data_IF_279161524446
#
_entry.id   IF_279161524446
#
_cell.length_a   1.000
_cell.length_b   1.000
_cell.length_c   1.000
_cell.angle_alpha   90.00
_cell.angle_beta   90.00
_cell.angle_gamma   90.00
#
_symmetry.space_group_name_H-M   'P 1'
#
loop_
_entity.id
_entity.type
_entity.pdbx_description
1 polymer ?
#
# COMPACT_ATOMS: atom_id res chain seq x y z
N UNK A 1 9.72 28.38 26.17
CA UNK A 1 10.16 28.65 24.74
C UNK A 1 10.17 26.86 24.37
N UNK A 2 11.68 26.10 25.08
CA UNK A 2 11.80 25.03 24.43
C UNK A 2 10.81 23.80 24.78
N UNK A 3 10.45 23.97 26.38
CA UNK A 3 9.34 23.15 26.70
C UNK A 3 7.73 23.17 25.47
N UNK A 4 7.18 24.44 25.25
CA UNK A 4 6.22 24.70 24.40
C UNK A 4 6.55 24.11 23.06
N UNK A 5 7.59 24.62 22.74
CA UNK A 5 7.75 23.46 20.79
C UNK A 5 7.98 22.04 21.18
N UNK A 6 8.76 21.38 22.35
CA UNK A 6 8.95 20.26 22.60
C UNK A 6 7.28 19.74 22.40
N UNK A 7 6.73 20.08 23.34
CA UNK A 7 4.97 19.57 23.69
C UNK A 7 4.33 19.39 21.84
N UNK A 8 4.23 21.32 21.02
CA UNK A 8 3.47 21.00 20.10
C UNK A 8 4.34 19.63 18.70
N UNK A 9 5.56 19.92 18.96
CA UNK A 9 6.19 18.63 18.11
C UNK A 9 4.96 17.29 18.59
N UNK A 10 5.16 16.52 19.94
CA UNK A 10 4.82 15.80 20.04
C UNK A 10 4.00 15.26 20.16
N UNK A 11 2.53 16.07 19.83
CA UNK A 11 1.02 16.48 19.61
C UNK A 11 1.17 15.92 18.00
N UNK A 12 2.22 16.75 16.92
CA UNK A 12 1.96 16.71 15.67
C UNK A 12 2.57 15.20 15.35
N UNK A 13 3.65 14.59 16.21
CA UNK A 13 3.62 13.13 15.36
C UNK A 13 2.57 12.50 16.32
N UNK A 14 1.86 12.75 17.38
CA UNK A 14 0.94 11.73 17.88
C UNK A 14 0.14 11.28 16.83
N UNK A 15 -0.89 12.62 16.50
CA UNK A 15 -1.59 13.06 15.48
C UNK A 15 -1.25 12.01 14.45
N UNK A 16 -0.28 12.54 13.13
CA UNK A 16 0.35 11.98 12.37
C UNK A 16 0.28 10.14 12.52
N UNK A 17 0.82 9.88 13.58
CA UNK A 17 0.87 8.81 14.05
C UNK A 17 -0.90 8.09 13.74
N UNK A 18 -1.28 8.34 14.61
CA UNK A 18 -2.90 7.89 14.70
C UNK A 18 -3.42 7.84 13.50
N UNK A 19 -3.27 8.88 12.57
CA UNK A 19 -3.81 8.89 10.90
C UNK A 19 -3.07 7.51 10.27
N UNK A 20 -2.09 7.30 10.61
CA UNK A 20 -1.15 5.91 9.71
C UNK A 20 -1.94 4.89 10.47
N UNK A 21 -1.71 5.15 11.13
CA UNK A 21 -2.73 3.66 12.40
C UNK A 21 -3.92 3.26 11.92
N UNK A 22 -4.83 4.36 12.07
CA UNK A 22 -6.31 4.48 11.27
C UNK A 22 -6.49 3.57 9.67
N UNK A 23 -5.29 4.34 8.76
CA UNK A 23 -5.20 4.00 7.50
C UNK A 23 -5.19 2.87 7.27
N UNK A 24 -4.15 2.33 8.12
CA UNK A 24 -3.41 0.75 7.95
C UNK A 24 -4.84 0.06 8.68
N UNK A 25 -5.48 0.01 9.63
CA UNK A 25 -6.48 -0.78 9.99
C UNK A 25 -7.52 -0.68 9.20
N UNK A 26 -7.94 0.37 7.88
CA UNK A 26 -8.87 0.25 7.04
C UNK A 26 -8.40 -0.60 6.11
N UNK A 27 -7.13 -1.08 5.51
CA UNK A 27 -6.84 -1.69 4.16
C UNK A 27 -7.36 -3.26 4.49
N UNK A 28 -7.91 -3.40 3.09
CA UNK A 28 -8.22 -4.99 2.92
C UNK A 28 -7.06 -5.86 3.46
N UNK A 29 -6.90 -7.10 3.75
CA UNK A 29 -6.39 -8.08 4.48
C UNK A 29 -5.23 -8.61 3.46
N UNK A 30 -5.48 -8.43 1.92
CA UNK A 30 -4.38 -8.57 0.93
C UNK A 30 -3.18 -7.83 0.68
N UNK A 31 -3.40 -6.67 1.45
CA UNK A 31 -2.38 -5.23 1.11
C UNK A 31 -1.88 -5.28 2.87
N UNK A 32 -3.09 -5.66 3.65
CA UNK A 32 -3.07 -4.86 5.06
C UNK A 32 -1.32 -5.51 5.79
N UNK A 33 -0.80 -6.82 5.71
CA UNK A 33 0.25 -7.02 6.12
C UNK A 33 1.44 -6.64 5.34
N UNK A 34 1.92 -6.28 4.19
CA UNK A 34 2.77 -5.66 3.88
C UNK A 34 2.81 -4.16 3.90
N UNK A 35 1.65 -3.38 4.17
CA UNK A 35 1.94 -2.12 4.57
C UNK A 35 2.08 -1.46 5.79
N UNK A 36 1.78 -2.53 6.78
CA UNK A 36 1.98 -2.78 8.25
C UNK A 36 3.58 -3.26 8.46
N UNK A 37 4.39 -3.76 7.65
CA UNK A 37 5.42 -4.34 7.51
C UNK A 37 6.61 -3.24 7.33
N UNK A 38 6.18 -2.45 6.25
CA UNK A 38 6.79 -1.59 5.72
C UNK A 38 6.82 -0.18 6.77
N UNK A 39 6.03 -0.19 7.85
CA UNK A 39 6.22 0.80 8.94
C UNK A 39 6.26 2.42 8.61
N UNK A 40 5.30 2.16 7.58
CA UNK A 40 5.36 4.15 7.09
C UNK A 40 5.01 5.13 8.06
N UNK A 41 5.68 6.04 8.13
CA UNK A 41 5.67 7.26 8.52
C UNK A 41 4.93 8.02 8.93
N UNK A 42 4.45 8.69 7.01
CA UNK A 42 3.13 9.61 7.25
C UNK A 42 2.17 8.91 6.14
N UNK A 43 1.10 9.03 6.45
CA UNK A 43 -0.30 9.04 5.98
C UNK A 43 0.20 9.08 4.39
N UNK A 44 0.62 9.83 3.57
CA UNK A 44 1.11 9.82 1.82
C UNK A 44 2.30 8.37 2.03
N UNK A 45 3.20 8.35 2.37
CA UNK A 45 3.42 6.59 2.70
C UNK A 45 2.98 5.67 2.29
N UNK A 46 1.81 5.36 3.41
CA UNK A 46 0.74 4.90 3.79
C UNK A 46 -0.01 4.40 2.12
N UNK A 47 -0.61 5.27 1.70
CA UNK A 47 -1.32 5.69 0.67
C UNK A 47 -0.26 5.35 -0.55
N UNK A 48 0.83 5.54 -0.96
CA UNK A 48 1.79 5.11 -2.04
C UNK A 48 2.17 3.88 -1.95
N UNK A 49 2.14 3.71 -0.68
CA UNK A 49 2.35 1.79 -0.60
C UNK A 49 1.20 1.11 -1.66
N UNK A 50 0.02 1.58 -0.32
CA UNK A 50 -1.04 0.80 -0.40
C UNK A 50 -1.54 0.94 -2.63
N UNK A 51 -1.52 1.99 -2.96
CA UNK A 51 -1.37 2.33 -4.38
C UNK A 51 -0.43 1.08 -5.35
N UNK A 52 0.68 1.12 -4.76
CA UNK A 52 1.67 0.68 -5.67
C UNK A 52 1.78 -1.17 -5.76
N UNK A 53 1.24 -1.25 -4.35
CA UNK A 53 0.87 -3.33 -4.16
C UNK A 53 -0.38 -3.48 -4.78
N UNK A 54 -1.32 -2.62 -5.30
CA UNK A 54 -2.76 -2.55 -6.03
C UNK A 54 -2.53 -2.71 -7.45
N UNK A 55 -1.70 -1.53 -7.76
CA UNK A 55 -0.97 -2.15 -9.12
C UNK A 55 -0.14 -2.55 -9.57
N UNK A 56 0.74 -3.70 -8.74
CA UNK A 56 1.19 -4.17 -9.26
C UNK A 56 0.59 -6.18 -9.21
N UNK A 57 -0.51 -5.78 -8.63
CA UNK A 57 -1.03 -7.23 -8.60
C UNK A 57 -1.77 -7.02 -9.80
N UNK A 58 -2.50 -5.80 -10.07
CA UNK A 58 -3.90 -5.71 -11.20
C UNK A 58 -2.25 -5.77 -12.83
N UNK A 59 -1.08 -5.28 -12.77
CA UNK A 59 -0.41 -5.72 -14.13
C UNK A 59 -0.31 -7.22 -14.26
N UNK A 60 0.36 -8.02 -13.03
CA UNK A 60 0.63 -9.37 -12.51
C UNK A 60 -0.67 -10.29 -13.21
N UNK A 61 -1.99 -9.54 -12.95
CA UNK A 61 -3.23 -10.30 -13.64
C UNK A 61 -3.28 -9.81 -15.30
N UNK A 62 -3.08 -9.15 -16.12
CA UNK A 62 -2.70 -8.93 -16.73
C UNK A 62 -1.88 -9.32 -17.61
N UNK A 63 -0.73 -9.82 -17.13
CA UNK A 63 0.03 -10.67 -17.64
C UNK A 63 -0.15 -12.04 -17.89
N UNK A 64 -0.44 -12.46 -16.64
CA UNK A 64 -1.12 -13.74 -16.72
C UNK A 64 -2.76 -14.11 -17.83
N UNK A 65 -3.21 -13.28 -17.78
CA UNK A 65 -4.37 -13.21 -18.79
C UNK A 65 -3.68 -13.15 -20.48
N UNK A 66 -2.80 -11.97 -20.46
CA UNK A 66 -2.25 -12.53 -21.88
C UNK A 66 -1.85 -13.47 -22.15
N UNK A 67 -0.54 -13.99 -21.51
CA UNK A 67 0.06 -15.30 -21.82
C UNK A 67 -1.35 -16.28 -21.83
N UNK A 68 -1.95 -16.12 -20.67
CA UNK A 68 -3.32 -17.69 -21.27
C UNK A 68 -3.95 -17.47 -22.60
N UNK A 69 -4.09 -16.40 -23.04
CA UNK A 69 -4.75 -16.10 -24.14
C UNK A 69 -3.58 -16.93 -25.54
N UNK A 70 -2.55 -16.78 -25.42
CA UNK A 70 -1.62 -17.13 -26.56
C UNK A 70 -1.29 -18.30 -26.70
N UNK A 71 -1.80 -18.96 -25.25
CA UNK A 71 -1.37 -20.19 -25.16
C UNK A 71 -2.48 -20.75 -25.70
N UNK A 72 -3.88 -20.63 -25.50
CA UNK A 72 -5.25 -21.11 -26.43
C UNK A 72 -4.69 -20.95 -27.40
N UNK A 73 -4.49 -19.61 -28.30
CA UNK A 73 -4.93 -19.52 -29.56
C UNK A 73 -3.66 -20.49 -30.37
N UNK A 74 -2.44 -20.86 -29.61
CA UNK A 74 -1.24 -21.78 -30.42
C UNK A 74 -1.85 -23.23 -30.43
N UNK A 75 -2.82 -23.48 -29.33
CA UNK A 75 -3.27 -24.73 -29.59
C UNK A 75 -4.92 -25.09 -30.04
N UNK A 76 -5.24 -24.15 -30.73
CA UNK A 76 -6.65 -24.46 -31.39
C UNK A 76 -5.52 -24.17 -32.69
N UNK A 77 -4.56 -23.86 -33.52
CA UNK A 77 -3.86 -23.52 -34.83
C UNK A 77 -2.78 -24.91 -34.69
N UNK A 78 -2.91 -25.84 -34.07
CA UNK A 78 -2.14 -27.09 -34.11
C UNK A 78 -3.68 -28.10 -34.30
#
# INVERSE_FOLDING_TARGET
HFQELALICTKFVSDEKEKVDKYIDGLPDNIHGNVMSARPKTLDEAIELANNLMDQKLRTYAERQTESKRKFDNNNQA
#
